data_IF_349878068873
#
_entry.id   IF_349878068873
#
_cell.length_a   1.000
_cell.length_b   1.000
_cell.length_c   1.000
_cell.angle_alpha   90.00
_cell.angle_beta   90.00
_cell.angle_gamma   90.00
#
_symmetry.space_group_name_H-M   'P 1'
#
loop_
_entity.id
_entity.type
_entity.pdbx_description
1 polymer ?
#
# COMPACT_ATOMS: atom_id res chain seq x y z
N UNK A 1 -3.46 -12.57 15.32
CA UNK A 1 -2.79 -11.33 14.86
C UNK A 1 -2.54 -11.60 13.47
N UNK A 2 -2.16 -12.51 13.10
CA UNK A 2 -1.64 -12.27 11.69
C UNK A 2 -2.83 -13.10 10.25
N UNK A 3 -3.91 -13.60 11.09
CA UNK A 3 -4.84 -14.29 10.58
C UNK A 3 -6.51 -13.36 10.19
N UNK A 4 -6.17 -12.27 10.16
CA UNK A 4 -7.28 -10.84 10.48
C UNK A 4 -6.92 -9.64 10.06
N UNK A 5 -7.84 -9.31 9.10
CA UNK A 5 -7.60 -7.31 8.88
C UNK A 5 -8.61 -6.99 10.62
N UNK A 6 -9.12 -6.03 10.05
CA UNK A 6 -9.68 -4.84 10.67
C UNK A 6 -11.24 -5.09 10.51
N UNK A 7 -11.76 -5.57 9.57
CA UNK A 7 -13.30 -5.74 9.07
C UNK A 7 -14.48 -5.92 10.36
N UNK A 8 -15.16 -5.47 10.61
CA UNK A 8 -16.17 -5.57 11.86
C UNK A 8 -16.49 -7.08 12.20
N UNK A 9 -16.81 -7.72 11.06
CA UNK A 9 -16.69 -9.09 11.04
C UNK A 9 -15.42 -9.89 11.73
N UNK A 10 -14.49 -9.67 11.39
CA UNK A 10 -13.27 -10.51 11.90
C UNK A 10 -13.00 -9.29 14.05
N UNK A 11 -13.14 -8.53 13.86
CA UNK A 11 -13.02 -7.94 14.94
C UNK A 11 -14.11 -8.31 15.80
N UNK A 12 -15.30 -8.61 15.94
CA UNK A 12 -16.12 -9.26 16.17
C UNK A 12 -15.49 -10.94 16.36
N UNK A 13 -15.41 -11.61 15.55
CA UNK A 13 -14.70 -13.11 15.83
C UNK A 13 -13.26 -12.83 16.88
N UNK A 14 -12.97 -11.95 16.72
CA UNK A 14 -11.57 -12.23 17.45
C UNK A 14 -11.79 -11.71 18.92
N UNK A 15 -13.38 -10.80 19.23
CA UNK A 15 -13.54 -10.88 20.67
C UNK A 15 -14.30 -11.86 21.32
N UNK A 16 -14.71 -12.82 20.35
CA UNK A 16 -15.48 -13.87 20.53
C UNK A 16 -14.44 -15.38 20.57
N UNK A 17 -13.38 -15.54 20.33
CA UNK A 17 -12.70 -16.19 20.03
C UNK A 17 -12.99 -17.40 18.69
N UNK A 18 -13.74 -16.77 17.54
CA UNK A 18 -14.52 -17.38 16.57
C UNK A 18 -13.23 -17.30 15.25
N UNK A 19 -12.15 -18.09 15.35
CA UNK A 19 -11.58 -17.86 14.08
C UNK A 19 -11.09 -19.38 13.96
N UNK A 20 -11.71 -19.86 12.78
CA UNK A 20 -11.76 -21.33 12.43
C UNK A 20 -10.48 -21.81 11.67
N UNK A 21 -9.56 -20.95 11.44
CA UNK A 21 -8.05 -21.51 10.36
C UNK A 21 -7.42 -19.93 11.02
N UNK A 22 -6.17 -20.09 11.35
CA UNK A 22 -5.30 -19.23 12.00
C UNK A 22 -3.61 -19.77 10.80
N UNK A 23 -2.87 -18.87 10.79
CA UNK A 23 -1.42 -19.14 10.12
C UNK A 23 -0.90 -19.82 10.92
N UNK A 24 -0.35 -20.62 10.44
CA UNK A 24 0.65 -21.94 11.10
C UNK A 24 1.87 -21.51 11.67
N UNK A 25 2.64 -20.53 10.92
CA UNK A 25 3.72 -19.61 11.13
C UNK A 25 3.81 -18.45 10.35
N UNK A 26 4.75 -17.55 11.22
CA UNK A 26 4.80 -16.57 11.03
C UNK A 26 6.20 -16.49 10.74
N UNK A 27 6.78 -15.81 9.58
CA UNK A 27 8.03 -15.70 9.03
C UNK A 27 8.33 -14.03 8.74
N UNK A 28 9.27 -13.36 9.25
CA UNK A 28 9.72 -12.09 9.30
C UNK A 28 11.34 -12.29 8.09
N UNK A 29 11.24 -11.78 6.85
CA UNK A 29 11.91 -11.45 5.93
C UNK A 29 12.68 -10.44 6.19
N UNK A 30 13.80 -10.65 6.19
CA UNK A 30 14.58 -9.26 6.69
C UNK A 30 15.24 -8.78 5.14
N UNK A 31 15.56 -9.39 3.50
CA UNK A 31 15.72 -8.82 2.87
C UNK A 31 15.11 -9.66 1.34
N UNK A 32 15.14 -9.21 -0.19
CA UNK A 32 14.64 -9.58 -0.79
C UNK A 32 15.10 -10.92 -1.54
N UNK A 33 16.52 -11.08 -0.60
CA UNK A 33 16.61 -12.59 -0.83
C UNK A 33 16.03 -14.42 -0.32
N UNK A 34 15.68 -13.13 1.21
CA UNK A 34 14.95 -14.57 2.16
C UNK A 34 13.47 -14.59 1.60
N UNK A 35 13.10 -13.48 0.88
CA UNK A 35 11.65 -13.67 0.15
C UNK A 35 11.86 -14.27 -0.96
N UNK A 36 12.89 -14.55 -1.97
CA UNK A 36 13.26 -15.48 -2.76
C UNK A 36 13.13 -17.06 -2.47
N UNK A 37 14.05 -17.03 -1.21
CA UNK A 37 14.51 -18.41 -0.61
C UNK A 37 12.84 -18.78 -0.11
N UNK A 38 12.25 -18.17 0.84
CA UNK A 38 11.00 -18.45 1.46
C UNK A 38 9.82 -19.17 0.01
N UNK A 39 10.14 -18.25 -0.91
CA UNK A 39 9.23 -18.80 -1.98
C UNK A 39 9.34 -20.26 -2.78
N UNK A 40 11.07 -20.20 -2.77
CA UNK A 40 11.27 -21.38 -3.50
C UNK A 40 10.95 -22.76 -2.49
N UNK A 41 11.23 -22.63 -0.98
CA UNK A 41 11.10 -23.55 0.10
C UNK A 41 9.54 -23.47 -0.22
N UNK A 42 8.30 -22.94 -0.61
CA UNK A 42 6.86 -22.68 -0.27
C UNK A 42 6.34 -23.89 -1.08
N UNK A 43 7.06 -23.63 -2.35
CA UNK A 43 7.31 -24.32 -4.00
C UNK A 43 7.50 -25.42 -3.72
N UNK A 44 8.89 -25.85 -3.07
CA UNK A 44 9.48 -27.15 -2.50
C UNK A 44 8.49 -28.28 -1.60
N UNK A 45 7.86 -27.18 -0.82
CA UNK A 45 7.20 -28.21 0.30
C UNK A 45 5.85 -27.99 0.09
N UNK A 46 5.30 -27.04 -0.57
CA UNK A 46 3.65 -27.03 -0.99
C UNK A 46 3.20 -26.60 -0.05
N UNK A 47 3.78 -25.26 0.67
CA UNK A 47 3.49 -24.40 1.54
C UNK A 47 2.65 -23.41 1.01
N UNK A 48 1.35 -22.66 2.05
CA UNK A 48 0.77 -21.39 0.96
C UNK A 48 1.46 -20.29 1.99
N UNK A 49 1.67 -19.12 1.36
CA UNK A 49 2.63 -17.97 1.98
C UNK A 49 1.44 -17.19 1.45
N UNK A 50 1.35 -16.16 2.69
CA UNK A 50 -0.12 -14.85 2.56
C UNK A 50 1.44 -13.58 2.86
N UNK A 51 0.98 -12.88 2.21
CA UNK A 51 2.07 -11.98 2.39
C UNK A 51 1.50 -10.80 3.40
N UNK A 52 2.02 -10.06 4.55
CA UNK A 52 1.23 -9.35 5.45
C UNK A 52 2.17 -8.73 5.49
N UNK A 53 1.59 -7.17 5.69
CA UNK A 53 2.19 -5.64 5.75
C UNK A 53 1.70 -5.27 7.23
N UNK A 54 0.53 -4.57 7.26
CA UNK A 54 0.03 -3.75 8.49
C UNK A 54 -1.15 -4.27 9.22
N UNK A 55 -1.77 -5.53 8.73
CA UNK A 55 -2.91 -6.06 8.83
C UNK A 55 -4.06 -5.33 9.24
N UNK A 56 -4.09 -4.15 8.39
CA UNK A 56 -5.00 -3.02 7.63
C UNK A 56 -6.27 -2.81 6.75
N UNK A 57 -6.14 -4.58 6.69
CA UNK A 57 -7.23 -5.15 5.26
C UNK A 57 -8.49 -4.91 6.17
N UNK A 58 -9.74 -3.94 4.96
CA UNK A 58 -10.95 -4.26 5.59
C UNK A 58 -11.87 -5.09 4.57
N UNK A 59 -11.70 -5.95 3.45
CA UNK A 59 -12.02 -7.13 2.58
C UNK A 59 -12.02 -8.45 2.74
N UNK A 60 -11.62 -8.57 3.80
CA UNK A 60 -10.92 -10.13 4.48
C UNK A 60 -9.83 -10.84 3.55
N UNK A 61 -8.74 -9.74 3.18
CA UNK A 61 -8.27 -10.26 2.23
C UNK A 61 -6.74 -11.13 3.15
N UNK A 62 -6.80 -11.58 4.43
CA UNK A 62 -6.15 -11.99 5.25
C UNK A 62 -6.30 -13.14 5.56
N UNK A 63 -8.10 -13.42 5.67
CA UNK A 63 -8.69 -14.41 6.18
C UNK A 63 -8.04 -15.51 5.46
N UNK A 64 -8.18 -16.91 6.02
CA UNK A 64 -7.92 -17.99 5.59
C UNK A 64 -8.88 -18.90 5.37
N UNK A 65 -8.90 -19.03 4.30
CA UNK A 65 -10.14 -20.68 3.94
C UNK A 65 -9.83 -21.62 4.73
N UNK A 66 -11.16 -22.36 5.16
CA UNK A 66 -11.09 -23.70 5.97
C UNK A 66 -10.83 -24.22 5.43
N UNK A 67 -11.01 -24.86 4.14
CA UNK A 67 -11.12 -25.69 3.27
C UNK A 67 -9.15 -25.90 2.91
N UNK A 68 -8.66 -24.99 3.37
CA UNK A 68 -7.03 -25.15 2.88
C UNK A 68 -6.23 -25.52 3.60
N UNK A 69 -5.92 -26.81 3.52
CA UNK A 69 -5.04 -28.09 3.98
C UNK A 69 -3.53 -27.81 4.20
N UNK A 70 -2.97 -27.11 3.37
CA UNK A 70 -1.39 -27.36 3.02
C UNK A 70 -1.39 -26.31 4.46
N UNK A 71 0.07 -26.55 5.15
CA UNK A 71 0.65 -25.71 5.67
C UNK A 71 0.72 -23.86 5.33
N UNK A 72 0.53 -22.92 6.41
CA UNK A 72 -0.49 -21.22 5.75
C UNK A 72 0.62 -20.85 6.54
N UNK A 73 1.77 -20.12 5.70
CA UNK A 73 2.70 -19.30 6.70
C UNK A 73 2.56 -17.61 6.16
N UNK A 74 2.29 -16.68 7.34
CA UNK A 74 2.07 -15.51 7.25
C UNK A 74 3.70 -14.96 7.14
N UNK A 75 3.73 -14.32 6.16
CA UNK A 75 5.03 -13.19 5.85
C UNK A 75 5.14 -11.82 5.90
N UNK A 76 5.67 -11.56 7.43
CA UNK A 76 5.58 -9.87 7.87
C UNK A 76 5.94 -9.26 7.12
N UNK A 77 6.32 -8.80 6.27
CA UNK A 77 7.10 -7.84 5.71
C UNK A 77 7.33 -6.40 6.23
N UNK A 78 7.82 -6.45 7.88
CA UNK A 78 7.58 -5.39 8.37
C UNK A 78 9.61 -5.22 8.83
N UNK A 79 9.90 -6.05 8.31
CA UNK A 79 11.59 -6.40 8.78
C UNK A 79 12.11 -5.11 7.69
N UNK A 80 11.59 -5.45 6.33
CA UNK A 80 11.91 -4.67 4.84
C UNK A 80 11.33 -3.55 4.77
N UNK A 81 11.85 -2.42 5.87
CA UNK A 81 11.20 -0.92 5.89
C UNK A 81 12.30 -0.37 5.73
N UNK A 82 13.45 -0.68 4.98
CA UNK A 82 14.73 0.39 4.24
C UNK A 82 14.20 1.30 3.48
N UNK A 83 14.56 2.85 3.35
CA UNK A 83 14.91 3.24 2.16
C UNK A 83 16.21 2.85 1.52
N UNK A 84 16.29 2.40 0.53
CA UNK A 84 17.52 2.09 -0.34
C UNK A 84 18.37 3.33 -1.03
N UNK A 85 17.33 3.83 -1.41
CA UNK A 85 18.09 5.46 -2.44
C UNK A 85 17.30 6.37 -2.43
N UNK A 86 17.67 7.54 -2.58
CA UNK A 86 16.20 8.77 -3.03
C UNK A 86 17.66 9.58 -4.11
N UNK A 87 16.84 9.80 -5.34
CA UNK A 87 17.05 10.77 -6.41
C UNK A 87 16.27 11.49 -6.13
N UNK A 88 16.91 13.30 -6.11
CA UNK A 88 16.16 14.34 -5.95
C UNK A 88 16.35 14.68 -7.51
N UNK A 89 17.17 14.62 -8.20
CA UNK A 89 16.92 15.55 -9.46
C UNK A 89 16.07 14.59 -10.18
N UNK A 90 15.54 13.14 -10.43
CA UNK A 90 14.60 12.42 -10.96
C UNK A 90 13.01 12.46 -10.41
N UNK A 91 13.02 12.98 -8.76
CA UNK A 91 12.13 12.74 -7.88
C UNK A 91 11.84 11.57 -7.57
N UNK A 92 12.71 10.67 -7.32
CA UNK A 92 11.93 9.56 -7.08
C UNK A 92 12.70 8.45 -5.78
N UNK A 93 12.54 7.73 -5.07
CA UNK A 93 13.06 6.74 -4.09
C UNK A 93 12.91 5.19 -4.21
N UNK A 94 13.67 4.65 -4.01
CA UNK A 94 13.72 3.20 -4.06
C UNK A 94 13.69 2.61 -2.61
N UNK A 95 12.76 2.17 -1.73
CA UNK A 95 11.90 1.79 -0.59
C UNK A 95 11.25 -0.12 -0.53
N UNK A 96 11.52 -0.55 0.64
CA UNK A 96 11.23 -1.74 0.91
C UNK A 96 9.58 -1.77 1.17
N UNK A 97 9.36 -2.63 0.87
CA UNK A 97 7.83 -2.58 0.80
C UNK A 97 7.04 -2.58 2.27
N UNK A 98 7.43 -3.01 2.90
CA UNK A 98 7.37 -3.47 4.85
C UNK A 98 7.39 -2.32 5.36
N UNK A 99 7.87 -1.04 4.72
CA UNK A 99 8.10 0.24 5.11
C UNK A 99 6.68 1.18 5.69
N UNK A 100 6.31 1.43 7.02
CA UNK A 100 5.20 1.87 7.48
C UNK A 100 4.39 2.83 6.65
N UNK A 101 3.71 3.51 6.27
CA UNK A 101 3.66 5.29 5.81
C UNK A 101 3.77 6.06 6.80
N UNK A 102 4.00 6.37 7.93
CA UNK A 102 4.37 7.20 9.02
C UNK A 102 6.07 7.51 9.37
N UNK A 103 6.44 5.61 9.04
CA UNK A 103 8.26 6.11 8.75
C UNK A 103 8.99 6.06 7.70
N UNK A 104 8.29 5.90 6.80
CA UNK A 104 8.49 6.31 4.89
C UNK A 104 8.23 7.86 4.79
N UNK A 105 7.35 8.51 5.23
CA UNK A 105 7.59 10.13 5.34
C UNK A 105 8.38 10.38 6.54
N UNK A 106 8.45 10.47 7.35
CA UNK A 106 9.48 10.79 8.53
C UNK A 106 10.81 10.59 8.23
N UNK A 107 11.39 9.43 7.42
CA UNK A 107 12.54 8.96 6.44
C UNK A 107 12.62 9.79 5.34
N UNK A 108 12.18 9.97 4.42
CA UNK A 108 11.90 11.08 3.42
C UNK A 108 12.40 12.17 3.66
N UNK A 109 11.48 12.59 4.36
CA UNK A 109 12.14 14.10 5.20
C UNK A 109 13.06 14.51 5.50
N UNK A 110 14.06 13.80 5.96
CA UNK A 110 15.96 13.76 6.37
C UNK A 110 16.47 14.04 4.98
N UNK A 111 15.82 13.62 3.77
CA UNK A 111 16.64 13.95 2.47
C UNK A 111 15.29 15.30 1.67
N UNK A 112 14.44 16.07 2.49
CA UNK A 112 14.04 17.00 2.14
C UNK A 112 12.48 16.90 1.25
N UNK A 113 12.45 15.67 0.69
CA UNK A 113 10.97 14.87 0.20
C UNK A 113 10.24 14.52 1.34
N UNK A 114 8.91 14.19 0.37
CA UNK A 114 7.89 13.46 0.42
C UNK A 114 7.36 12.11 -0.49
N UNK A 115 6.29 11.35 0.00
CA UNK A 115 5.85 11.21 -1.05
C UNK A 115 3.92 11.29 -1.13
N UNK A 116 3.81 12.08 -0.24
CA UNK A 116 2.40 12.80 0.09
C UNK A 116 1.01 11.75 -0.34
N UNK A 117 1.54 10.35 -0.15
CA UNK A 117 0.48 9.25 -0.01
C UNK A 117 0.01 9.51 1.61
N UNK A 118 -1.37 9.75 2.33
CA UNK A 118 -1.77 9.66 3.30
C UNK A 118 -2.93 8.95 3.35
N UNK A 119 -2.99 7.58 3.23
CA UNK A 119 -4.75 7.15 3.64
C UNK A 119 -4.51 7.18 4.99
N UNK A 120 -6.07 6.81 5.75
CA UNK A 120 -6.16 7.46 6.85
C UNK A 120 -5.60 5.79 8.08
N UNK A 121 -5.23 4.86 7.10
CA UNK A 121 -4.63 3.73 7.71
C UNK A 121 -2.78 4.12 7.94
N UNK A 122 -1.92 5.01 7.76
CA UNK A 122 -1.28 4.98 7.31
C UNK A 122 0.36 4.77 8.49
N UNK A 123 -0.21 5.41 9.71
CA UNK A 123 -0.05 4.62 10.75
C UNK A 123 0.59 3.31 11.13
N UNK A 124 -0.29 2.24 10.64
CA UNK A 124 -0.04 0.77 10.38
C UNK A 124 -0.07 0.49 8.95
N UNK A 125 -0.61 0.93 7.91
CA UNK A 125 -0.43 0.27 6.52
C UNK A 125 1.17 0.40 5.76
N UNK A 126 1.44 -0.75 5.48
CA UNK A 126 2.96 -0.60 4.72
C UNK A 126 2.81 -0.38 3.10
N UNK A 127 3.95 0.28 2.37
CA UNK A 127 3.90 0.43 0.65
C UNK A 127 3.64 -0.65 0.05
N UNK A 128 4.12 -2.06 0.48
CA UNK A 128 3.58 -3.41 -0.34
C UNK A 128 1.98 -3.44 -0.15
N UNK A 129 1.36 -2.71 0.81
CA UNK A 129 -0.16 -3.32 1.20
C UNK A 129 -0.97 -2.44 0.35
N UNK A 130 -0.43 -1.17 0.53
CA UNK A 130 -0.71 -0.24 -0.72
C UNK A 130 -0.82 -0.63 -2.24
N UNK A 131 0.28 -0.96 -2.77
CA UNK A 131 0.18 -1.43 -4.26
C UNK A 131 -0.81 -2.50 -3.88
N UNK A 132 -0.52 -3.68 -3.84
CA UNK A 132 -1.78 -4.82 -3.47
C UNK A 132 -3.33 -4.63 -3.43
N UNK A 133 -3.33 -3.81 -2.75
CA UNK A 133 -4.93 -3.03 -2.79
C UNK A 133 -5.48 -1.82 -3.38
N UNK A 134 -4.65 -1.21 -4.05
CA UNK A 134 -4.57 0.09 -5.06
C UNK A 134 -5.04 1.54 -3.93
N UNK A 135 -4.68 1.39 -2.81
CA UNK A 135 -4.90 2.47 -2.07
C UNK A 135 -5.04 3.56 -2.22
N UNK A 136 -5.51 5.00 -1.86
CA UNK A 136 -6.05 6.06 -2.23
C UNK A 136 -5.86 6.96 -0.75
N UNK A 137 -4.96 7.86 -1.06
CA UNK A 137 -4.48 8.97 0.09
C UNK A 137 -5.54 10.41 -0.05
N UNK A 138 -5.40 10.66 1.33
CA UNK A 138 -6.31 11.94 1.42
C UNK A 138 -6.07 12.72 0.42
N UNK A 139 -4.56 13.12 0.26
CA UNK A 139 -4.01 14.15 -0.41
C UNK A 139 -3.72 13.84 -2.46
N UNK A 140 -4.79 13.30 -2.58
CA UNK A 140 -4.51 12.32 -4.08
C UNK A 140 -4.60 13.51 -5.11
N UNK A 141 -5.05 14.46 -5.04
CA UNK A 141 -5.56 15.52 -5.59
C UNK A 141 -3.91 15.94 -6.07
N UNK A 142 -2.95 15.95 -5.29
CA UNK A 142 -1.96 16.80 -5.44
C UNK A 142 -0.10 15.43 -5.87
N UNK A 143 -0.50 14.42 -4.93
CA UNK A 143 0.46 13.67 -5.25
C UNK A 143 0.16 12.26 -5.77
N UNK A 144 -1.69 12.20 -6.50
CA UNK A 144 -1.14 10.79 -6.87
C UNK A 144 -2.26 9.71 -6.40
N UNK A 145 -2.86 9.00 -6.47
CA UNK A 145 -3.16 7.49 -6.00
C UNK A 145 -1.69 6.41 -6.53
N UNK A 146 -1.32 5.25 -5.76
CA UNK A 146 -0.63 4.85 -4.92
C UNK A 146 -0.06 4.36 -7.27
N UNK A 147 -1.00 4.45 -7.57
CA UNK A 147 -1.06 3.68 -9.50
C UNK A 147 -0.06 5.09 -10.24
N UNK A 148 0.02 6.59 -9.42
CA UNK A 148 0.51 7.22 -9.75
C UNK A 148 1.85 8.09 -9.04
N UNK A 149 1.76 7.08 -8.35
CA UNK A 149 3.13 6.88 -7.58
C UNK A 149 4.21 6.47 -7.65
N UNK A 150 4.01 4.72 -7.58
CA UNK A 150 4.31 3.90 -7.95
C UNK A 150 5.11 4.14 -9.46
N UNK A 151 5.87 4.28 -9.44
CA UNK A 151 7.37 4.36 -10.59
C UNK A 151 7.44 2.49 -11.49
N UNK A 152 8.01 1.75 -10.21
CA UNK A 152 8.18 0.12 -10.28
C UNK A 152 7.95 -0.46 -9.21
N UNK A 153 8.11 -1.84 -9.27
CA UNK A 153 7.89 -3.07 -8.03
C UNK A 153 8.74 -3.84 -9.07
N UNK A 154 9.29 -4.27 -7.62
CA UNK A 154 10.20 -5.88 -7.68
C UNK A 154 9.23 -6.72 -6.74
N UNK A 155 8.88 -7.66 -7.81
CA UNK A 155 7.67 -9.11 -6.96
C UNK A 155 8.58 -10.45 -7.23
N UNK A 156 8.48 -10.96 -6.36
CA UNK A 156 9.22 -12.27 -5.91
C UNK A 156 7.99 -13.44 -6.00
N UNK A 157 7.53 -13.76 -7.43
CA UNK A 157 6.53 -14.88 -7.56
C UNK A 157 7.61 -16.36 -7.86
N UNK A 158 6.52 -17.73 -8.05
CA UNK A 158 6.89 -18.93 -8.15
C UNK A 158 7.87 -19.29 -8.83
N UNK A 159 7.38 -18.24 -10.43
CA UNK A 159 7.76 -18.11 -11.67
C UNK A 159 9.48 -17.55 -11.93
N UNK A 160 9.61 -17.05 -10.88
CA UNK A 160 11.33 -16.14 -10.64
C UNK A 160 10.66 -14.38 -10.13
N UNK A 161 11.30 -13.81 -10.19
CA UNK A 161 11.27 -12.09 -9.70
C UNK A 161 11.22 -11.05 -11.19
N UNK A 162 10.26 -10.85 -10.67
CA UNK A 162 10.02 -9.41 -11.91
C UNK A 162 10.46 -7.90 -11.25
N UNK A 163 11.07 -7.15 -12.01
CA UNK A 163 11.03 -6.03 -12.01
C UNK A 163 11.84 -4.79 -13.31
N UNK A 164 10.95 -3.52 -13.49
CA UNK A 164 11.66 -3.15 -14.68
C UNK A 164 13.20 -2.98 -14.54
N UNK A 165 14.26 -3.23 -15.42
CA UNK A 165 15.49 -2.98 -15.57
C UNK A 165 15.85 -1.15 -15.07
N UNK A 166 15.23 -0.68 -16.47
CA UNK A 166 15.36 0.47 -16.83
C UNK A 166 13.99 1.64 -16.15
N UNK A 167 13.87 2.93 -15.07
CA UNK A 167 13.32 3.58 -14.66
C UNK A 167 12.85 4.74 -15.83
N UNK A 168 12.02 4.51 -16.60
CA UNK A 168 11.78 5.56 -17.77
C UNK A 168 10.39 5.79 -17.35
N UNK A 169 10.02 7.13 -17.37
CA UNK A 169 9.25 8.09 -16.76
C UNK A 169 7.83 7.40 -17.43
N UNK A 170 7.63 6.83 -18.70
CA UNK A 170 6.59 6.55 -19.36
C UNK A 170 7.28 5.85 -20.71
N UNK A 171 6.79 4.33 -20.72
CA UNK A 171 7.30 3.52 -21.72
C UNK A 171 5.81 3.02 -22.74
N UNK A 172 6.23 2.12 -23.60
CA UNK A 172 5.31 2.06 -24.93
C UNK A 172 5.85 0.58 -25.03
N UNK A 173 5.93 -0.72 -24.19
CA UNK A 173 6.72 -1.90 -24.71
C UNK A 173 5.81 -3.19 -24.09
N UNK A 174 4.13 -2.66 -24.37
CA UNK A 174 3.18 -3.67 -23.78
C UNK A 174 2.57 -3.37 -23.09
N UNK A 175 1.57 -4.41 -22.13
CA UNK A 175 1.09 -3.97 -20.94
C UNK A 175 1.87 -3.88 -20.22
N UNK A 176 1.18 -2.70 -19.25
CA UNK A 176 2.05 -2.43 -17.65
C UNK A 176 2.23 -3.62 -16.96
N UNK A 177 3.06 -4.30 -16.77
CA UNK A 177 2.83 -5.52 -15.66
C UNK A 177 3.07 -4.61 -14.40
N UNK A 178 3.45 -3.53 -14.28
CA UNK A 178 3.14 -2.97 -12.65
C UNK A 178 1.42 -3.01 -12.72
N UNK A 179 0.69 -3.10 -13.46
CA UNK A 179 -0.71 -2.76 -13.06
C UNK A 179 -1.18 -3.84 -13.13
N UNK A 180 -1.09 -5.01 -13.05
CA UNK A 180 -1.03 -6.28 -13.21
C UNK A 180 -0.66 -6.74 -11.62
N UNK A 181 0.72 -6.36 -10.97
CA UNK A 181 0.46 -6.60 -9.89
C UNK A 181 0.13 -5.69 -8.85
N UNK A 182 -0.33 -4.12 -9.15
CA UNK A 182 -1.15 -3.83 -8.42
C UNK A 182 -2.54 -4.18 -8.32
N UNK A 183 -3.02 -3.95 -7.21
CA UNK A 183 -4.74 -4.87 -6.44
C UNK A 183 -4.55 -5.99 -6.57
N UNK A 184 -3.19 -6.66 -7.09
CA UNK A 184 -3.74 -8.48 -6.79
C UNK A 184 -3.74 -8.62 -5.59
N UNK A 185 -3.91 -7.98 -4.01
CA UNK A 185 -3.86 -8.55 -2.74
C UNK A 185 -3.52 -10.12 -2.55
N UNK A 186 -1.66 -9.55 -2.86
CA UNK A 186 -1.04 -11.11 -2.30
C UNK A 186 -1.19 -11.98 -3.24
N UNK A 187 -1.90 -11.79 -4.53
CA UNK A 187 -2.18 -13.36 -5.10
C UNK A 187 -1.06 -13.88 -6.16
N UNK A 188 -0.14 -12.71 -6.77
CA UNK A 188 0.54 -13.07 -7.33
C UNK A 188 2.21 -13.52 -6.97
N UNK A 189 2.15 -13.08 -5.83
CA UNK A 189 3.81 -13.04 -5.21
C UNK A 189 3.41 -11.84 -4.04
N UNK A 190 5.21 -11.64 -3.71
CA UNK A 190 5.29 -10.63 -2.74
C UNK A 190 6.28 -9.52 -3.04
N UNK A 191 5.77 -8.54 -3.01
CA UNK A 191 5.80 -7.25 -3.02
C UNK A 191 7.61 -6.79 -2.68
N UNK A 192 8.72 -6.77 -2.53
CA UNK A 192 9.94 -6.86 -1.80
C UNK A 192 9.89 -5.31 -1.80
N UNK A 193 10.60 -4.33 -2.57
CA UNK A 193 10.37 -3.35 -3.17
C UNK A 193 9.72 -2.62 -3.86
N UNK A 194 9.40 -1.26 -3.85
CA UNK A 194 9.30 -0.34 -4.73
C UNK A 194 9.79 0.86 -5.10
N UNK A 195 9.92 1.90 -6.54
CA UNK A 195 10.35 2.93 -6.46
C UNK A 195 8.93 3.40 -6.79
N UNK A 196 9.01 4.68 -5.91
CA UNK A 196 8.18 5.79 -6.03
C UNK A 196 8.34 7.17 -6.09
N UNK A 197 7.67 7.60 -6.49
CA UNK A 197 7.83 9.33 -7.10
C UNK A 197 8.16 10.12 -5.40
N UNK A 198 8.61 11.03 -5.25
CA UNK A 198 8.81 11.80 -3.98
C UNK A 198 8.66 13.27 -4.73
N UNK A 199 8.06 14.36 -3.86
CA UNK A 199 8.18 15.85 -3.69
C UNK A 199 8.75 16.02 -2.76
N UNK A 200 9.43 17.52 -3.26
CA UNK A 200 10.18 18.68 -2.29
C UNK A 200 8.95 18.67 -1.12
N UNK A 201 9.09 18.91 0.00
CA UNK A 201 8.58 19.06 1.50
C UNK A 201 7.42 20.68 1.16
N UNK A 202 5.85 20.56 1.21
CA UNK A 202 5.55 21.58 0.93
C UNK A 202 5.74 23.27 1.90
N UNK A 203 6.42 23.41 1.33
CA UNK A 203 6.64 25.26 2.32
C UNK A 203 5.54 25.63 2.91
N UNK A 204 4.00 25.41 2.73
CA UNK A 204 3.01 25.98 3.47
C UNK A 204 1.97 25.18 3.27
N UNK A 205 1.30 25.03 4.41
CA UNK A 205 0.04 24.07 4.68
C UNK A 205 -0.82 24.82 4.98
N UNK A 206 -1.97 25.33 4.47
CA UNK A 206 -3.35 25.55 5.19
C UNK A 206 -4.46 24.88 5.17
N UNK A 207 -5.28 25.18 5.79
CA UNK A 207 -6.68 24.74 6.29
C UNK A 207 -7.88 25.53 6.37
N UNK A 208 -8.80 25.50 6.03
CA UNK A 208 -9.90 25.79 5.75
C UNK A 208 -11.31 25.43 5.83
N UNK A 209 -12.17 25.71 6.28
CA UNK A 209 -13.60 25.08 6.09
C UNK A 209 -14.76 25.75 5.39
N UNK A 210 -15.80 25.40 5.03
CA UNK A 210 -16.87 26.17 4.52
C UNK A 210 -18.33 25.72 5.05
N UNK A 211 -19.27 26.29 5.04
CA UNK A 211 -20.54 26.15 5.46
C UNK A 211 -21.38 26.33 4.51
N UNK A 212 -21.96 25.10 4.29
CA UNK A 212 -23.17 25.10 3.14
C UNK A 212 -24.59 25.16 4.39
N UNK A 213 -25.56 25.86 3.18
CA UNK A 213 -26.86 25.74 3.67
C UNK A 213 -27.48 24.11 4.00
N UNK A 214 -27.04 23.50 2.92
CA UNK A 214 -27.73 22.17 2.87
C UNK A 214 -26.55 21.37 2.29
N UNK A 215 -26.72 19.94 2.14
CA UNK A 215 -25.50 19.15 1.61
C UNK A 215 -25.26 19.04 -0.15
N UNK A 216 -26.53 19.34 -0.56
CA UNK A 216 -27.04 19.59 -2.46
C UNK A 216 -26.24 20.28 -2.78
N UNK A 217 -26.45 21.84 -1.99
CA UNK A 217 -25.44 22.99 -2.02
C UNK A 217 -23.76 22.67 -2.02
N UNK A 218 -23.27 22.10 -1.27
CA UNK A 218 -22.36 21.52 -1.05
C UNK A 218 -21.85 20.40 -2.57
N UNK A 219 -22.64 19.82 -2.26
CA UNK A 219 -22.13 18.49 -3.67
C UNK A 219 -22.46 19.41 -4.93
N UNK A 220 -23.09 20.30 -5.30
CA UNK A 220 -23.28 21.17 -6.70
C UNK A 220 -21.88 22.00 -6.83
N UNK A 221 -21.47 22.45 -5.19
CA UNK A 221 -19.86 23.31 -5.40
C UNK A 221 -18.96 22.09 -5.31
N UNK A 222 -19.00 20.95 -4.96
CA UNK A 222 -17.90 20.02 -5.32
C UNK A 222 -17.27 19.79 -6.71
N UNK A 223 -18.72 19.64 -7.55
CA UNK A 223 -19.02 19.32 -9.18
C UNK A 223 -18.01 21.08 -9.70
N UNK A 224 -18.52 21.69 -9.05
CA UNK A 224 -18.05 23.10 -10.31
C UNK A 224 -16.51 23.07 -9.88
N UNK A 225 -16.00 22.77 -8.73
CA UNK A 225 -14.55 22.98 -8.25
C UNK A 225 -13.81 21.29 -9.13
N UNK A 226 -14.83 20.55 -9.27
CA UNK A 226 -13.67 19.37 -10.23
C UNK A 226 -13.46 19.93 -11.41
N UNK A 227 -14.19 21.10 -12.01
CA UNK A 227 -13.87 21.46 -13.48
C UNK A 227 -12.49 22.80 -13.84
N UNK A 228 -12.56 23.24 -12.20
CA UNK A 228 -11.60 24.01 -12.69
C UNK A 228 -9.98 23.61 -12.28
N UNK A 229 -8.95 24.46 -12.95
CA UNK A 229 -7.68 23.79 -13.33
C UNK A 229 -6.66 23.42 -12.26
N UNK A 230 -7.14 24.50 -11.02
CA UNK A 230 -6.77 24.32 -9.54
C UNK A 230 -7.85 24.00 -8.76
N UNK A 231 -7.34 22.95 -7.96
CA UNK A 231 -8.18 22.27 -6.60
C UNK A 231 -7.45 22.47 -5.16
N UNK A 232 -7.91 22.20 -4.76
CA UNK A 232 -7.22 21.82 -2.91
C UNK A 232 -6.94 20.76 -2.82
N UNK A 233 -5.27 20.44 -2.56
CA UNK A 233 -4.63 19.43 -2.04
C UNK A 233 -5.87 18.07 -1.16
N UNK A 234 -6.40 18.83 -0.67
CA UNK A 234 -7.75 17.64 -0.44
C UNK A 234 -9.05 18.67 -0.23
N UNK A 235 -9.97 18.34 -0.36
CA UNK A 235 -11.32 18.78 0.20
C UNK A 235 -12.34 17.57 0.19
N UNK A 236 -13.26 17.55 1.58
CA UNK A 236 -14.07 16.55 1.92
C UNK A 236 -15.18 17.31 2.19
N UNK A 237 -16.87 17.06 1.60
CA UNK A 237 -17.74 17.48 2.39
C UNK A 237 -18.13 16.34 3.03
N UNK A 238 -19.09 17.02 3.91
CA UNK A 238 -19.25 16.27 5.37
C UNK A 238 -21.34 16.41 5.18
N UNK A 239 -21.70 15.74 5.76
CA UNK A 239 -23.35 15.54 6.30
C UNK A 239 -23.17 16.51 7.06
N UNK A 240 -24.61 17.17 7.81
CA UNK A 240 -24.84 17.21 9.35
C UNK A 240 -24.55 16.95 10.58
N UNK A 241 -24.11 15.33 10.14
CA UNK A 241 -24.51 14.29 11.29
C UNK A 241 -23.04 13.75 11.59
N UNK A 242 -21.81 14.32 10.75
CA UNK A 242 -20.24 13.86 10.70
C UNK A 242 -20.18 15.65 11.40
#
# INVERSE_FOLDING_TARGET
MHSHGASFQEVHNLRNHRFERNADMVVYPGSHEDCENLVKLAVKHNVVLIPYGGGTNVTQGLLIPTEEKRMVVSLDMCRMNQIKWVDKDNQMACVQAGIYGADLERDLMQYGVVTGHEPDSHEFSTLGGWISTRASGMKKNTYGNIEDIVCNVTVVTPSGTYSKKDLWPRTSNGPDINHVVMGSEGNIGIITEAVVKVKPIPEKREFGSILFPDFETGTRFMTEMSKLPRYPTSIRLVDNTQ
#
